data_IF_925861929904
#
_entry.id   IF_925861929904
#
_cell.length_a   1.000
_cell.length_b   1.000
_cell.length_c   1.000
_cell.angle_alpha   90.00
_cell.angle_beta   90.00
_cell.angle_gamma   90.00
#
_symmetry.space_group_name_H-M   'P 1'
#
loop_
_entity.id
_entity.type
_entity.pdbx_description
1 polymer ?
#
# COMPACT_ATOMS: atom_id res chain seq x y z
N UNK A 1 23.17 47.82 -16.50
CA UNK A 1 22.03 47.51 -15.43
C UNK A 1 20.45 47.34 -15.76
N UNK A 2 19.86 48.35 -16.16
CA UNK A 2 18.93 47.90 -16.88
C UNK A 2 18.27 46.58 -17.45
N UNK A 3 18.50 46.29 -17.70
CA UNK A 3 18.78 45.16 -18.96
C UNK A 3 18.44 43.70 -18.21
N UNK A 4 19.41 43.61 -17.23
CA UNK A 4 19.69 42.45 -16.74
C UNK A 4 18.22 42.33 -15.73
N UNK A 5 18.35 43.53 -15.01
CA UNK A 5 16.95 43.13 -14.16
C UNK A 5 15.45 42.95 -14.78
N UNK A 6 15.52 43.36 -15.74
CA UNK A 6 14.09 43.07 -16.62
C UNK A 6 13.96 41.87 -17.35
N UNK A 7 14.98 41.29 -17.78
CA UNK A 7 15.39 39.98 -18.17
C UNK A 7 15.37 39.20 -16.61
N UNK A 8 15.41 38.77 -15.89
CA UNK A 8 15.26 38.55 -14.28
C UNK A 8 14.02 38.62 -14.01
N UNK A 9 13.23 39.96 -14.02
CA UNK A 9 11.48 40.09 -14.00
C UNK A 9 10.94 39.11 -14.37
N UNK A 10 11.34 38.69 -16.16
CA UNK A 10 10.51 38.20 -17.24
C UNK A 10 10.76 36.70 -16.68
N UNK A 11 11.63 35.90 -16.46
CA UNK A 11 11.53 34.78 -16.06
C UNK A 11 11.03 34.80 -14.54
N UNK A 12 10.78 35.27 -13.78
CA UNK A 12 10.23 35.19 -12.62
C UNK A 12 8.83 34.92 -13.38
N UNK A 13 8.25 36.00 -13.66
CA UNK A 13 7.42 36.01 -14.43
C UNK A 13 6.99 34.28 -15.06
N UNK A 14 7.63 33.74 -15.68
CA UNK A 14 7.40 32.77 -16.44
C UNK A 14 7.43 31.86 -15.69
N UNK A 15 8.39 31.66 -14.70
CA UNK A 15 8.08 30.52 -13.45
C UNK A 15 7.56 30.26 -12.69
N UNK A 16 6.86 31.89 -12.01
CA UNK A 16 5.56 31.76 -11.71
C UNK A 16 3.90 31.14 -12.51
N UNK A 17 4.33 32.24 -13.73
CA UNK A 17 3.17 31.49 -14.55
C UNK A 17 2.81 30.11 -14.63
N UNK A 18 4.23 29.19 -14.42
CA UNK A 18 4.84 28.02 -15.16
C UNK A 18 3.62 27.19 -13.97
N UNK A 19 4.16 27.65 -12.78
CA UNK A 19 4.12 26.98 -11.52
C UNK A 19 2.76 27.31 -11.50
N UNK A 20 1.90 28.72 -11.35
CA UNK A 20 0.35 28.73 -11.29
C UNK A 20 -0.51 27.89 -12.40
N UNK A 21 0.02 27.81 -13.61
CA UNK A 21 -0.46 26.50 -14.77
C UNK A 21 -0.51 25.56 -14.22
N UNK A 22 0.71 24.80 -13.70
CA UNK A 22 0.68 23.43 -12.86
C UNK A 22 -0.57 23.09 -11.65
N UNK A 23 -0.32 24.26 -11.06
CA UNK A 23 -1.42 24.18 -9.89
C UNK A 23 -2.81 24.22 -9.85
N UNK A 24 -2.98 24.99 -11.23
CA UNK A 24 -4.57 24.83 -11.82
C UNK A 24 -5.05 23.58 -12.48
N UNK A 25 -3.40 23.00 -12.97
CA UNK A 25 -3.98 21.99 -14.12
C UNK A 25 -3.62 20.85 -12.72
N UNK A 26 -3.23 21.11 -11.78
CA UNK A 26 -3.55 20.06 -10.27
C UNK A 26 -5.01 19.78 -10.13
N UNK A 27 -5.53 18.82 -9.92
CA UNK A 27 -7.34 18.52 -9.98
C UNK A 27 -7.03 19.35 -8.14
N UNK A 28 -7.97 20.85 -8.36
CA UNK A 28 -8.00 21.11 -7.25
C UNK A 28 -8.85 19.83 -6.22
N UNK A 29 -8.23 18.91 -5.59
CA UNK A 29 -9.02 18.52 -4.14
C UNK A 29 -10.19 19.34 -3.70
N UNK A 30 -11.40 19.63 -4.32
CA UNK A 30 -12.36 20.73 -3.64
C UNK A 30 -12.93 19.93 -2.57
N UNK A 31 -12.75 19.90 -1.07
CA UNK A 31 -13.75 19.89 -0.08
C UNK A 31 -14.96 20.53 -0.67
N UNK A 32 -15.92 18.98 -1.07
CA UNK A 32 -17.02 19.28 -1.31
C UNK A 32 -17.28 18.27 -1.87
N UNK A 33 -18.78 17.56 -0.87
CA UNK A 33 -19.30 16.12 -0.98
C UNK A 33 -19.04 15.55 -2.17
N UNK A 34 -18.64 14.50 -2.07
CA UNK A 34 -18.13 13.54 -2.88
C UNK A 34 -19.34 11.99 -2.81
N UNK A 35 -20.14 12.60 -4.40
CA UNK A 35 -20.84 12.22 -5.21
C UNK A 35 -20.06 11.20 -5.98
N UNK A 36 -20.56 9.55 -6.27
CA UNK A 36 -19.85 8.86 -6.53
C UNK A 36 -19.53 9.28 -8.20
N UNK A 37 -18.34 9.17 -8.83
CA UNK A 37 -18.16 9.75 -10.05
C UNK A 37 -19.23 7.84 -11.24
N UNK A 38 -19.70 8.79 -12.26
CA UNK A 38 -19.97 8.09 -13.12
C UNK A 38 -19.78 6.41 -13.19
N UNK A 39 -18.38 6.37 -13.40
CA UNK A 39 -17.80 5.10 -13.41
C UNK A 39 -18.16 4.54 -12.32
N UNK A 40 -17.32 4.85 -10.90
CA UNK A 40 -18.17 4.27 -9.92
C UNK A 40 -18.83 3.78 -10.22
N UNK A 41 -19.82 4.10 -10.36
CA UNK A 41 -21.38 3.38 -10.65
C UNK A 41 -21.61 2.65 -12.07
N UNK A 42 -21.00 2.79 -12.71
CA UNK A 42 -21.44 1.88 -14.16
C UNK A 42 -20.09 0.19 -13.46
N UNK A 43 -19.30 0.86 -12.62
CA UNK A 43 -18.30 -0.72 -12.25
C UNK A 43 -19.53 -1.47 -11.13
N UNK A 44 -20.27 -0.60 -10.38
CA UNK A 44 -21.37 -1.50 -9.71
C UNK A 44 -22.06 -2.28 -10.44
N UNK A 45 -22.80 -1.76 -11.71
CA UNK A 45 -23.79 -2.31 -12.48
C UNK A 45 -23.27 -4.30 -13.15
N UNK A 46 -22.03 -4.30 -13.08
CA UNK A 46 -21.51 -5.32 -13.91
C UNK A 46 -21.38 -6.19 -13.32
N UNK A 47 -21.59 -6.78 -11.84
CA UNK A 47 -20.70 -7.43 -10.60
C UNK A 47 -22.27 -8.55 -11.19
N UNK A 48 -22.75 -9.57 -11.47
CA UNK A 48 -22.75 -10.64 -11.71
C UNK A 48 -22.01 -11.80 -11.26
N UNK A 49 -22.87 -12.29 -9.91
CA UNK A 49 -23.10 -13.83 -9.63
C UNK A 49 -22.12 -14.96 -10.05
N UNK A 50 -21.09 -14.72 -9.35
CA UNK A 50 -19.63 -15.97 -9.46
C UNK A 50 -19.72 -16.13 -7.84
N UNK A 51 -18.54 -17.22 -7.62
CA UNK A 51 -19.36 -18.55 -6.82
C UNK A 51 -18.35 -17.57 -5.51
N UNK A 52 -18.90 -18.49 -4.67
CA UNK A 52 -18.64 -17.57 -2.52
C UNK A 52 -17.58 -18.20 -2.49
N UNK A 53 -16.71 -17.57 -2.47
CA UNK A 53 -15.87 -17.63 -1.42
C UNK A 53 -15.95 -17.95 -0.09
N UNK A 54 -15.99 -18.78 0.72
CA UNK A 54 -16.31 -19.15 2.09
C UNK A 54 -16.35 -17.99 3.09
N UNK A 55 -17.64 -17.77 3.02
CA UNK A 55 -17.66 -16.55 3.95
C UNK A 55 -17.53 -16.70 5.48
N UNK A 56 -16.25 -16.47 5.75
CA UNK A 56 -15.76 -16.11 7.17
C UNK A 56 -16.35 -14.95 7.66
N UNK A 57 -17.36 -15.13 8.51
CA UNK A 57 -18.02 -13.58 9.18
C UNK A 57 -16.61 -13.02 9.85
N UNK A 58 -16.56 -11.82 9.50
CA UNK A 58 -15.53 -10.74 10.26
C UNK A 58 -16.27 -9.57 10.71
N UNK A 59 -15.85 -9.56 11.97
CA UNK A 59 -16.19 -8.27 12.76
C UNK A 59 -14.93 -7.35 11.93
N UNK A 60 -15.35 -6.02 11.71
CA UNK A 60 -15.08 -4.65 11.55
C UNK A 60 -14.63 -3.77 12.90
N UNK A 61 -13.79 -4.05 13.03
CA UNK A 61 -13.16 -2.60 14.33
C UNK A 61 -12.29 -1.13 13.79
N UNK A 62 -12.78 -0.72 14.04
CA UNK A 62 -11.33 0.67 14.22
C UNK A 62 -11.14 1.58 15.36
N UNK A 63 -9.81 1.92 15.54
CA UNK A 63 -9.09 2.45 16.19
C UNK A 63 -8.25 3.60 15.89
N UNK A 64 -7.62 3.99 16.82
CA UNK A 64 -6.58 5.04 16.86
C UNK A 64 -5.63 4.66 17.65
N UNK A 65 -4.30 4.60 17.31
CA UNK A 65 -2.80 4.81 18.21
C UNK A 65 -2.43 6.14 18.55
N UNK A 66 -2.16 6.85 19.83
CA UNK A 66 -1.46 7.62 20.07
C UNK A 66 -0.52 8.18 19.36
N UNK A 67 -0.23 9.46 18.82
CA UNK A 67 0.74 10.18 17.88
C UNK A 67 0.07 11.65 17.83
N UNK A 68 0.85 12.39 17.13
CA UNK A 68 0.77 13.65 16.60
C UNK A 68 1.20 13.96 14.99
N UNK A 69 0.23 13.70 14.00
CA UNK A 69 -1.28 13.14 14.26
C UNK A 69 -1.11 11.93 14.90
N UNK A 70 -2.68 11.51 15.30
CA UNK A 70 -3.27 10.04 15.62
C UNK A 70 -2.99 9.37 14.86
N UNK A 71 -2.74 7.70 14.95
CA UNK A 71 -2.61 6.94 13.84
C UNK A 71 -3.97 6.36 14.03
N UNK A 72 -4.52 6.39 12.98
CA UNK A 72 -5.62 5.40 12.90
C UNK A 72 -5.84 4.37 12.01
N UNK A 73 -6.24 3.13 12.69
CA UNK A 73 -6.18 1.56 11.71
C UNK A 73 -8.10 0.64 11.37
N UNK A 74 -8.37 -0.19 10.73
CA UNK A 74 -9.15 -0.92 10.69
C UNK A 74 -8.78 -2.41 11.35
N UNK A 75 -9.85 -3.15 11.68
CA UNK A 75 -9.16 -4.52 11.92
C UNK A 75 -9.82 -5.19 11.57
N UNK A 76 -10.11 -6.29 11.25
CA UNK A 76 -10.56 -7.27 10.95
C UNK A 76 -10.52 -8.69 11.48
N UNK A 77 -11.16 -8.77 12.63
CA UNK A 77 -12.08 -10.19 13.40
C UNK A 77 -12.38 -11.25 12.78
N UNK A 78 -11.41 -12.45 12.39
CA UNK A 78 -12.82 -13.27 12.07
C UNK A 78 -13.64 -13.96 13.18
N UNK A 79 -14.93 -14.37 12.33
CA UNK A 79 -15.43 -14.91 13.97
C UNK A 79 -16.50 -15.95 13.22
N UNK A 80 -16.57 -17.18 14.23
CA UNK A 80 -17.18 -18.31 14.37
C UNK A 80 -18.65 -18.13 14.31
N UNK A 81 -19.34 -19.04 14.04
CA UNK A 81 -21.24 -19.21 13.59
C UNK A 81 -21.95 -18.52 15.02
N UNK A 82 -21.44 -18.48 15.99
CA UNK A 82 -21.88 -17.82 17.47
C UNK A 82 -21.07 -16.59 17.38
N UNK A 83 -20.61 -16.02 16.38
CA UNK A 83 -20.12 -14.49 16.85
C UNK A 83 -18.91 -14.88 17.83
N UNK A 84 -17.69 -15.49 18.03
CA UNK A 84 -17.12 -15.88 19.10
C UNK A 84 -15.65 -15.36 17.74
N UNK A 85 -14.80 -14.56 18.55
CA UNK A 85 -13.67 -14.15 18.03
C UNK A 85 -12.88 -15.34 17.63
N UNK A 86 -12.38 -15.54 16.54
CA UNK A 86 -11.25 -16.75 16.30
C UNK A 86 -9.81 -16.29 16.14
N UNK A 87 -9.02 -16.80 16.76
CA UNK A 87 -7.40 -16.98 16.96
C UNK A 87 -6.62 -17.24 15.68
N UNK A 88 -6.40 -15.93 14.69
CA UNK A 88 -6.00 -16.19 13.55
C UNK A 88 -4.27 -16.86 13.22
N UNK A 89 -4.47 -17.68 12.72
CA UNK A 89 -3.29 -18.16 13.01
C UNK A 89 -2.13 -17.43 12.00
N UNK A 90 -2.52 -16.45 11.11
CA UNK A 90 -1.34 -15.54 10.62
C UNK A 90 -1.89 -14.13 10.68
N UNK A 91 -1.14 -13.30 11.15
CA UNK A 91 -1.67 -11.81 10.71
C UNK A 91 -1.54 -11.02 9.42
N UNK A 92 -1.68 -10.30 9.41
CA UNK A 92 -1.44 -9.57 8.16
C UNK A 92 -1.92 -7.96 8.23
N UNK A 93 -0.73 -7.90 7.60
CA UNK A 93 -0.23 -5.68 7.62
C UNK A 93 -0.51 -5.16 6.29
N UNK A 94 -2.14 -5.24 5.98
CA UNK A 94 -2.52 -4.21 4.84
C UNK A 94 -1.95 -2.61 4.96
N UNK A 95 -0.72 -1.88 4.27
CA UNK A 95 -0.48 -0.71 4.30
C UNK A 95 -1.22 0.05 2.96
N UNK A 96 -1.20 1.00 2.38
CA UNK A 96 -1.87 1.64 1.50
C UNK A 96 -0.85 3.00 0.55
N UNK A 97 -1.67 3.23 -0.86
CA UNK A 97 -0.15 3.96 -1.30
C UNK A 97 -1.34 5.37 -1.02
N UNK A 98 -0.86 6.52 -1.27
CA UNK A 98 -0.68 8.05 -1.25
C UNK A 98 -2.62 8.25 -1.71
N UNK A 99 -3.06 7.84 -2.68
CA UNK A 99 -4.27 8.05 -2.66
C UNK A 99 -5.55 7.36 -1.96
N UNK A 100 -4.78 6.43 -0.91
CA UNK A 100 -5.60 5.40 -0.67
C UNK A 100 -5.64 5.67 1.01
N UNK A 101 -6.75 5.15 1.59
CA UNK A 101 -6.62 4.31 2.82
C UNK A 101 -6.93 3.04 3.39
N UNK A 102 -7.22 2.52 4.48
CA UNK A 102 -7.27 1.30 5.32
C UNK A 102 -9.25 1.49 4.75
N UNK A 103 -10.27 2.26 4.43
CA UNK A 103 -11.56 2.02 4.20
C UNK A 103 -11.20 1.36 2.84
N UNK A 104 -10.50 1.57 1.49
CA UNK A 104 -10.07 1.19 0.19
C UNK A 104 -10.22 -0.39 0.71
N UNK A 105 -9.55 -0.96 1.57
CA UNK A 105 -9.19 -2.14 2.03
C UNK A 105 -10.14 -3.07 1.86
N UNK A 106 -11.48 -2.30 2.86
CA UNK A 106 -12.81 -2.34 3.43
C UNK A 106 -13.46 -2.66 2.13
N UNK A 107 -13.61 -1.79 1.35
CA UNK A 107 -14.62 -1.97 -0.05
C UNK A 107 -14.10 -3.01 -0.90
N UNK A 108 -12.63 -3.34 -0.80
CA UNK A 108 -12.49 -4.34 -1.71
C UNK A 108 -12.63 -5.80 -1.51
N UNK A 109 -12.62 -5.80 0.07
CA UNK A 109 -13.21 -7.11 0.89
C UNK A 109 -11.85 -7.70 1.17
N UNK A 110 -11.08 -7.30 0.81
CA UNK A 110 -9.69 -7.65 1.30
C UNK A 110 -9.20 -7.63 2.87
N UNK A 111 -10.20 -6.88 3.78
CA UNK A 111 -10.11 -6.57 5.17
C UNK A 111 -10.18 -8.10 6.09
N UNK A 112 -10.73 -9.16 5.25
CA UNK A 112 -10.41 -10.34 5.85
C UNK A 112 -9.03 -10.75 6.26
N UNK A 113 -8.28 -9.71 5.83
CA UNK A 113 -6.87 -9.63 6.01
C UNK A 113 -6.31 -8.64 6.53
N UNK A 114 -6.62 -7.87 7.51
CA UNK A 114 -6.42 -6.89 8.28
C UNK A 114 -5.77 -5.64 7.65
N UNK A 115 -6.12 -4.72 7.53
CA UNK A 115 -5.37 -3.43 7.45
C UNK A 115 -5.44 -2.12 7.86
N UNK A 116 -4.10 -1.51 8.48
CA UNK A 116 -3.47 -0.48 8.83
C UNK A 116 -3.76 0.84 8.08
N UNK A 117 -3.80 2.11 8.55
CA UNK A 117 -3.28 2.68 8.18
C UNK A 117 -1.77 3.31 7.99
N UNK A 118 -1.13 3.98 7.22
CA UNK A 118 -0.06 5.00 7.59
C UNK A 118 -0.32 6.43 8.04
N UNK A 119 0.54 6.97 8.97
CA UNK A 119 0.66 8.16 8.99
C UNK A 119 1.43 8.90 7.48
N UNK A 120 1.35 10.33 7.49
CA UNK A 120 1.59 11.37 6.29
C UNK A 120 3.18 10.94 6.14
N UNK A 121 3.96 10.43 5.37
CA UNK A 121 5.53 9.87 5.24
C UNK A 121 5.94 11.47 5.00
N UNK A 122 5.58 12.76 5.19
CA UNK A 122 6.73 13.78 5.02
C UNK A 122 7.03 14.19 6.65
N UNK A 123 5.74 13.66 7.31
CA UNK A 123 6.57 13.54 9.04
C UNK A 123 7.83 13.15 9.38
N UNK A 124 7.96 12.13 9.06
CA UNK A 124 8.82 11.25 9.10
C UNK A 124 10.57 11.28 8.32
N UNK A 125 11.73 11.74 9.21
CA UNK A 125 12.84 12.40 7.88
C UNK A 125 13.47 11.33 8.11
N UNK A 126 14.14 10.03 8.68
CA UNK A 126 14.65 9.13 8.67
C UNK A 126 14.08 7.82 8.65
N UNK A 127 14.96 6.84 7.98
CA UNK A 127 14.32 5.42 7.66
C UNK A 127 14.12 4.65 9.30
N UNK A 128 15.04 5.54 9.94
CA UNK A 128 14.72 4.99 10.98
C UNK A 128 13.49 5.24 11.88
N UNK A 129 12.74 6.27 11.98
CA UNK A 129 11.74 6.93 12.18
C UNK A 129 10.61 6.27 10.96
N UNK A 130 10.64 5.60 10.22
CA UNK A 130 9.62 5.32 9.56
C UNK A 130 9.56 3.67 9.77
N UNK A 131 10.79 2.77 10.59
CA UNK A 131 10.98 1.69 10.95
C UNK A 131 10.34 1.76 12.51
N UNK A 132 10.41 2.37 13.24
CA UNK A 132 10.46 2.67 14.73
C UNK A 132 8.67 3.13 15.00
N UNK A 133 7.99 3.86 13.78
CA UNK A 133 6.61 3.34 13.64
C UNK A 133 6.02 2.45 13.06
N UNK A 134 6.28 1.78 12.19
CA UNK A 134 5.43 0.20 11.99
C UNK A 134 6.06 -0.89 13.31
N UNK A 135 7.30 -0.47 13.99
CA UNK A 135 7.23 -1.46 14.91
C UNK A 135 6.61 -1.08 16.30
N UNK A 136 6.13 0.13 16.59
CA UNK A 136 5.30 0.49 17.71
C UNK A 136 4.06 0.17 16.82
N UNK A 137 3.63 0.30 16.07
CA UNK A 137 2.27 -0.11 15.47
C UNK A 137 1.78 -1.30 15.81
N UNK A 138 2.63 -2.26 15.33
CA UNK A 138 2.50 -3.87 15.05
C UNK A 138 2.65 -4.27 16.54
N UNK A 139 3.45 -3.36 17.78
CA UNK A 139 3.66 -4.22 19.06
C UNK A 139 2.28 -3.46 19.93
N UNK A 140 1.73 -2.44 19.06
CA UNK A 140 0.59 -1.78 20.03
C UNK A 140 -0.61 -2.24 19.62
N UNK A 141 -0.72 -3.21 19.01
CA UNK A 141 -1.57 -4.19 17.97
C UNK A 141 -1.53 -5.78 18.87
N UNK A 142 -0.44 -5.86 19.51
CA UNK A 142 -0.20 -7.00 19.55
C UNK A 142 0.80 -8.09 18.36
N UNK A 143 0.91 -7.39 16.81
CA UNK A 143 0.56 -7.93 15.99
C UNK A 143 2.18 -8.40 15.76
N UNK A 144 2.73 -10.01 15.45
CA UNK A 144 3.86 -10.60 15.67
C UNK A 144 4.20 -11.28 14.49
N UNK A 145 5.03 -11.73 13.62
CA UNK A 145 5.15 -12.68 12.79
C UNK A 145 4.14 -12.00 11.80
N UNK A 146 3.97 -10.85 10.56
CA UNK A 146 3.27 -10.48 10.55
C UNK A 146 3.70 -10.97 8.99
N UNK A 147 2.34 -10.78 7.79
CA UNK A 147 2.84 -10.65 6.15
C UNK A 147 2.15 -9.46 6.46
N UNK A 148 3.23 -8.59 5.77
CA UNK A 148 3.16 -6.88 5.34
C UNK A 148 3.05 -6.58 3.97
N UNK A 149 1.81 -6.07 3.88
CA UNK A 149 1.28 -5.77 2.53
C UNK A 149 1.54 -3.91 2.56
N UNK A 150 2.41 -4.11 1.00
CA UNK A 150 2.67 -2.81 0.72
C UNK A 150 2.65 -1.66 -0.27
N UNK A 151 1.62 -1.59 -0.76
CA UNK A 151 1.57 -0.64 -2.30
C UNK A 151 1.84 0.84 -2.34
N UNK A 152 2.80 0.33 -3.85
CA UNK A 152 3.34 2.45 -4.08
C UNK A 152 3.38 3.01 -3.16
N UNK A 153 3.52 4.16 -2.41
CA UNK A 153 4.19 5.22 -1.36
C UNK A 153 4.14 4.19 -0.02
N UNK A 154 3.91 3.21 0.34
CA UNK A 154 3.76 2.64 1.74
C UNK A 154 5.19 1.81 1.81
N UNK A 155 5.91 1.55 0.40
CA UNK A 155 7.31 1.43 0.53
C UNK A 155 8.29 2.19 1.07
N UNK A 156 7.81 3.62 1.06
CA UNK A 156 8.96 4.49 2.11
C UNK A 156 8.82 3.54 3.50
N UNK A 157 7.95 2.99 4.31
CA UNK A 157 8.37 2.09 5.57
C UNK A 157 8.48 0.70 5.33
N UNK A 158 7.50 0.03 4.27
CA UNK A 158 7.77 -0.96 3.99
C UNK A 158 9.50 -1.74 3.61
N UNK A 159 10.25 -0.92 2.95
CA UNK A 159 11.66 -1.25 2.57
C UNK A 159 12.51 -0.78 3.38
N UNK A 160 12.33 0.02 4.06
CA UNK A 160 13.27 0.23 5.18
C UNK A 160 13.04 -0.38 6.23
N UNK A 161 12.23 -1.27 6.55
CA UNK A 161 11.15 -2.11 7.70
C UNK A 161 12.05 -3.70 7.28
N UNK A 162 11.69 -3.71 6.14
CA UNK A 162 12.23 -5.27 5.37
C UNK A 162 13.58 -5.09 5.37
N UNK A 163 14.37 -4.25 5.12
CA UNK A 163 16.04 -4.25 5.59
C UNK A 163 16.22 -4.34 7.07
N UNK A 164 15.61 -3.55 7.88
CA UNK A 164 15.94 -3.76 9.51
C UNK A 164 15.63 -4.66 10.02
N UNK A 165 14.46 -4.86 9.68
CA UNK A 165 13.29 -6.08 10.84
C UNK A 165 12.84 -6.99 10.22
N UNK A 166 13.63 -7.76 9.21
CA UNK A 166 12.89 -8.76 8.26
C UNK A 166 12.11 -10.07 9.32
N UNK A 167 13.31 -10.38 10.29
CA UNK A 167 13.20 -11.15 11.28
C UNK A 167 11.63 -10.88 11.93
N UNK A 168 11.29 -10.18 11.75
CA UNK A 168 9.22 -10.04 12.47
C UNK A 168 8.73 -10.06 11.75
N UNK A 169 9.04 -10.39 10.02
CA UNK A 169 8.09 -10.25 9.13
C UNK A 169 7.65 -12.17 8.44
N UNK A 170 6.27 -12.70 8.48
CA UNK A 170 6.34 -14.14 7.96
C UNK A 170 6.18 -13.85 6.74
N UNK A 171 6.38 -13.13 5.74
CA UNK A 171 5.83 -12.72 4.96
C UNK A 171 5.81 -11.43 3.94
N UNK A 172 6.19 -11.08 3.19
CA UNK A 172 5.84 -9.84 2.33
C UNK A 172 4.84 -9.61 1.04
N UNK A 173 4.37 -8.70 0.94
CA UNK A 173 3.82 -8.38 -0.23
C UNK A 173 4.10 -6.86 -1.00
N UNK A 174 4.69 -6.75 -1.52
CA UNK A 174 4.97 -5.65 -2.25
C UNK A 174 4.08 -5.33 -3.80
N UNK A 175 3.08 -4.07 -3.29
CA UNK A 175 2.59 -4.09 -4.80
C UNK A 175 3.27 -2.76 -5.13
N UNK A 176 4.34 -3.18 -6.83
CA UNK A 176 5.21 -1.46 -7.09
C UNK A 176 4.72 -0.18 -6.21
N UNK A 177 5.93 -1.41 -4.84
CA UNK A 177 6.42 0.00 -3.92
C UNK A 177 7.29 1.39 -4.38
N UNK A 178 7.62 1.92 -3.44
CA UNK A 178 8.66 3.06 -3.90
C UNK A 178 9.74 2.79 -2.92
N UNK A 179 10.64 3.56 -3.35
CA UNK A 179 12.48 3.18 -2.15
C UNK A 179 13.01 1.49 -2.07
N UNK A 180 12.71 1.14 -3.33
CA UNK A 180 13.11 -0.28 -3.93
C UNK A 180 14.61 0.12 -4.31
N UNK A 181 14.82 1.19 -5.22
CA UNK A 181 16.12 2.02 -5.30
C UNK A 181 17.59 1.96 -4.38
N UNK A 182 16.95 2.20 -3.28
CA UNK A 182 17.65 2.61 -2.45
C UNK A 182 18.70 1.64 -1.65
N UNK A 183 19.15 0.19 -2.22
CA UNK A 183 19.38 -0.94 -1.69
C UNK A 183 19.94 -1.53 -2.73
N UNK A 184 20.95 -1.69 -2.33
CA UNK A 184 21.69 -2.69 -3.34
C UNK A 184 21.36 -4.11 -3.57
N UNK A 185 21.55 -5.20 -4.59
CA UNK A 185 21.28 -6.32 -4.75
C UNK A 185 21.66 -7.73 -3.47
N UNK A 186 22.96 -6.81 -3.26
CA UNK A 186 23.59 -7.95 -2.24
C UNK A 186 22.71 -7.94 -0.95
N UNK A 187 22.34 -6.75 -0.33
CA UNK A 187 21.62 -6.24 0.30
C UNK A 187 20.46 -6.81 0.60
N UNK A 188 19.56 -7.16 -0.78
CA UNK A 188 18.20 -7.74 -1.24
C UNK A 188 18.63 -9.57 -0.74
N UNK A 189 19.68 -9.83 -1.50
CA UNK A 189 20.08 -11.19 -0.72
C UNK A 189 20.19 -11.65 0.22
N UNK A 190 20.30 -10.62 1.50
CA UNK A 190 20.48 -11.19 2.70
C UNK A 190 18.73 -11.20 3.27
N UNK A 191 18.20 -11.00 2.85
CA UNK A 191 16.94 -10.44 3.51
C UNK A 191 16.15 -12.28 3.33
N UNK A 192 15.67 -12.93 4.17
CA UNK A 192 15.31 -14.56 4.07
C UNK A 192 13.45 -14.56 4.31
N UNK A 193 12.34 -13.04 3.95
CA UNK A 193 11.35 -13.12 4.39
C UNK A 193 10.77 -13.52 2.91
N UNK A 194 9.64 -14.38 2.89
CA UNK A 194 9.11 -14.88 1.45
C UNK A 194 8.36 -14.27 1.08
N UNK A 195 8.62 -13.59 -0.41
CA UNK A 195 8.30 -12.31 -0.61
C UNK A 195 7.31 -12.49 -2.00
N UNK A 196 6.19 -11.72 -2.14
CA UNK A 196 5.27 -11.99 -3.39
C UNK A 196 5.33 -10.61 -4.13
N UNK A 197 5.65 -10.72 -4.99
CA UNK A 197 6.11 -9.39 -5.91
C UNK A 197 4.49 -9.12 -7.09
N UNK A 198 4.71 -8.31 -6.88
CA UNK A 198 2.77 -8.28 -7.00
C UNK A 198 2.93 -6.35 -7.93
N UNK A 199 2.58 -6.73 -9.28
CA UNK A 199 2.55 -5.56 -10.32
C UNK A 199 1.78 -5.58 -11.50
N UNK A 200 1.13 -4.51 -11.91
CA UNK A 200 0.35 -4.36 -12.97
C UNK A 200 1.67 -4.35 -14.58
N UNK A 201 1.03 -5.41 -15.60
CA UNK A 201 1.89 -5.56 -16.11
C UNK A 201 2.04 -4.06 -17.12
N UNK A 202 1.36 -3.45 -17.18
CA UNK A 202 1.11 -1.34 -17.78
C UNK A 202 1.32 -0.53 -16.97
N UNK A 203 2.10 -1.28 -15.69
CA UNK A 203 3.17 -0.27 -14.95
C UNK A 203 4.30 -0.52 -14.93
N UNK A 204 4.27 0.60 -16.25
CA UNK A 204 5.58 0.40 -16.88
C UNK A 204 6.66 1.37 -15.81
N UNK A 205 6.34 1.71 -15.34
CA UNK A 205 7.27 3.11 -14.25
C UNK A 205 7.49 2.45 -13.11
N UNK A 206 6.83 2.55 -11.75
CA UNK A 206 7.11 2.10 -10.63
C UNK A 206 6.51 0.43 -10.27
N UNK A 207 6.00 -0.29 -11.08
CA UNK A 207 6.21 -1.79 -11.19
C UNK A 207 7.09 -1.99 -11.62
N UNK A 208 7.38 -2.04 -13.09
CA UNK A 208 8.93 -2.30 -13.24
C UNK A 208 10.04 -1.88 -13.09
N UNK A 209 9.82 -0.65 -12.34
CA UNK A 209 11.45 -0.74 -11.16
C UNK A 209 11.30 -1.15 -10.10
N UNK A 210 10.35 -1.85 -9.35
CA UNK A 210 10.35 -2.28 -7.85
C UNK A 210 10.29 -3.69 -8.19
N UNK A 211 9.55 -3.99 -9.37
CA UNK A 211 10.10 -5.76 -9.85
C UNK A 211 11.54 -5.98 -9.83
N UNK A 212 11.91 -4.64 -10.90
CA UNK A 212 13.65 -5.11 -11.07
C UNK A 212 14.80 -4.96 -9.92
N UNK A 213 14.37 -4.60 -9.02
CA UNK A 213 14.80 -4.52 -7.81
C UNK A 213 14.88 -5.99 -7.07
N UNK A 214 13.45 -6.03 -6.97
CA UNK A 214 12.71 -6.88 -5.76
C UNK A 214 13.22 -8.21 -5.73
N UNK A 215 13.38 -8.86 -7.33
CA UNK A 215 13.60 -9.76 -7.58
C UNK A 215 15.30 -10.63 -7.38
N UNK A 216 16.01 -9.41 -6.85
CA UNK A 216 17.06 -9.65 -6.06
C UNK A 216 17.00 -10.57 -4.72
N UNK A 217 15.93 -11.15 -4.16
CA UNK A 217 15.13 -11.63 -2.98
C UNK A 217 15.47 -12.82 -3.24
N UNK A 218 15.95 -13.83 -2.28
CA UNK A 218 15.98 -15.07 -2.76
C UNK A 218 14.53 -16.06 -2.32
N UNK A 219 13.97 -15.60 -1.92
CA UNK A 219 12.63 -16.24 -1.87
C UNK A 219 11.65 -15.51 -2.28
N UNK A 220 11.37 -15.31 -3.42
CA UNK A 220 10.29 -14.36 -3.93
C UNK A 220 9.75 -15.33 -4.81
N UNK A 221 8.11 -14.82 -5.16
CA UNK A 221 7.32 -15.08 -5.91
C UNK A 221 7.14 -13.93 -6.71
N UNK A 222 6.15 -13.91 -8.29
CA UNK A 222 5.90 -13.38 -9.12
C UNK A 222 4.73 -13.15 -9.39
N UNK A 223 3.80 -11.98 -9.09
CA UNK A 223 2.41 -12.05 -9.60
C UNK A 223 2.02 -10.54 -10.46
N UNK A 224 2.43 -11.11 -11.70
CA UNK A 224 2.81 -9.98 -12.99
C UNK A 224 0.95 -9.89 -13.47
N UNK A 225 0.14 -8.85 -13.07
CA UNK A 225 -0.83 -9.21 -13.73
C UNK A 225 -1.15 -8.06 -14.74
N UNK A 226 -1.69 -9.17 -15.88
CA UNK A 226 -1.97 -9.22 -17.24
C UNK A 226 -3.03 -7.39 -17.62
N UNK A 227 -2.17 -6.82 -18.46
CA UNK A 227 -3.36 -5.86 -18.77
C UNK A 227 -3.90 -4.70 -17.44
N UNK A 228 -3.29 -5.03 -16.55
CA UNK A 228 -3.46 -4.32 -14.62
C UNK A 228 -2.18 -3.09 -15.03
N UNK A 229 -2.81 -1.80 -14.30
CA UNK A 229 -1.77 -0.75 -14.37
C UNK A 229 -1.63 -0.75 -12.53
N UNK A 230 -1.04 0.66 -12.66
CA UNK A 230 -0.19 1.00 -10.90
C UNK A 230 -1.07 0.61 -9.88
N UNK A 231 -2.77 0.76 -9.64
CA UNK A 231 -3.72 0.28 -8.71
C UNK A 231 -3.96 -1.29 -9.22
N UNK A 232 -3.22 -2.04 -9.50
CA UNK A 232 -3.55 -3.59 -9.91
C UNK A 232 -4.38 -4.31 -9.41
N UNK A 233 -4.56 -4.37 -8.14
CA UNK A 233 -5.09 -4.97 -7.54
C UNK A 233 -6.37 -4.48 -6.86
N UNK A 234 -6.70 -3.38 -7.73
CA UNK A 234 -8.23 -2.35 -7.33
C UNK A 234 -8.89 -3.01 -8.80
N UNK A 235 -7.99 -2.93 -10.15
CA UNK A 235 -8.38 -3.13 -11.25
C UNK A 235 -8.78 -4.77 -11.54
N UNK A 236 -7.97 -5.46 -10.91
CA UNK A 236 -8.02 -7.01 -11.12
C UNK A 236 -8.45 -7.69 -9.76
N UNK A 237 -8.99 -7.30 -8.90
CA UNK A 237 -9.26 -7.92 -7.72
C UNK A 237 -9.17 -9.16 -6.96
N UNK A 238 -10.09 -10.12 -8.14
CA UNK A 238 -9.95 -11.50 -7.94
C UNK A 238 -8.67 -11.71 -8.56
N UNK A 239 -8.34 -11.64 -8.83
CA UNK A 239 -6.77 -12.29 -9.81
C UNK A 239 -5.77 -11.54 -8.04
N UNK A 240 -6.06 -10.41 -7.77
CA UNK A 240 -5.23 -10.56 -6.91
C UNK A 240 -5.06 -11.51 -5.32
N UNK A 241 -6.67 -11.39 -5.24
CA UNK A 241 -7.05 -11.85 -4.03
C UNK A 241 -6.54 -13.69 -4.10
N UNK A 242 -6.91 -13.90 -5.54
CA UNK A 242 -6.64 -15.70 -5.77
C UNK A 242 -4.77 -15.88 -5.41
N UNK A 243 -4.04 -14.55 -5.92
CA UNK A 243 -2.89 -14.96 -5.48
C UNK A 243 -1.96 -14.72 -4.23
N UNK A 244 -2.88 -13.60 -3.51
CA UNK A 244 -2.34 -13.79 -1.94
C UNK A 244 -2.67 -14.58 -1.26
N UNK A 245 -3.92 -15.06 -1.85
CA UNK A 245 -4.61 -16.66 -0.88
C UNK A 245 -3.22 -17.94 -0.73
N UNK A 246 -2.96 -17.88 -1.96
CA UNK A 246 -2.27 -18.86 -2.63
C UNK A 246 -1.23 -18.45 -1.68
N UNK A 247 0.09 -17.82 -1.85
CA UNK A 247 0.98 -16.87 -1.20
C UNK A 247 0.96 -17.77 0.37
N UNK A 248 0.14 -16.70 0.83
CA UNK A 248 -0.62 -17.06 2.34
C UNK A 248 -0.75 -18.73 2.70
N UNK A 249 -0.95 -19.07 2.24
CA UNK A 249 -1.01 -20.68 2.15
C UNK A 249 0.26 -21.38 2.00
N UNK A 250 1.15 -20.99 1.49
CA UNK A 250 3.26 -21.38 1.35
C UNK A 250 3.59 -21.40 2.49
N UNK A 251 3.00 -20.16 3.39
CA UNK A 251 3.38 -19.56 5.06
C UNK A 251 2.88 -20.16 6.26
N UNK A 252 2.08 -21.11 6.26
CA UNK A 252 1.95 -21.90 6.61
C UNK A 252 2.46 -23.02 7.75
#
# INVERSE_FOLDING_TARGET
KMNFLRNRLVVLCLVFLATLLLYLLLPTIRQGSMEPSLESQRMRLTATSHPVLPTINVSIHTGQLPGDPPLFFREALPVDATGQQILPKLQVVLLHGQAFTSKTWEELGTMALLAANGPDSESLKTDQNRVDLLSRFMESLGVRSAVLVSPSMSGHYSIPFLMKNNAQLRGFVPIAPVGTRNYTPQQYQNIQTPTLIVFGALDTNLGAQSHKNLIQLPHHFVLKMEGARHACYMEKTREFHKGLIEFLSTLK
#
